data_IF_284813109124
#
_entry.id   IF_284813109124
#
_cell.length_a   1.000
_cell.length_b   1.000
_cell.length_c   1.000
_cell.angle_alpha   90.00
_cell.angle_beta   90.00
_cell.angle_gamma   90.00
#
_symmetry.space_group_name_H-M   'P 1'
#
loop_
_entity.id
_entity.type
_entity.pdbx_description
1 polymer ?
#
# COMPACT_ATOMS: atom_id res chain seq x y z
N UNK A 1 2.66 -6.69 1.15
CA UNK A 1 2.02 -7.43 1.98
C UNK A 1 2.18 -9.03 2.39
N UNK A 2 2.34 -9.65 3.68
CA UNK A 2 2.62 -10.81 3.56
C UNK A 2 2.17 -11.84 4.31
N UNK A 3 1.66 -12.96 3.61
CA UNK A 3 0.77 -14.14 4.73
C UNK A 3 1.71 -14.23 5.99
N UNK A 4 2.96 -13.85 6.26
CA UNK A 4 3.76 -13.99 7.33
C UNK A 4 4.88 -12.69 7.85
N UNK A 5 3.88 -11.81 8.13
CA UNK A 5 4.79 -10.66 8.45
C UNK A 5 6.44 -10.51 9.44
N UNK A 6 5.90 -11.49 9.93
CA UNK A 6 7.29 -11.57 11.15
C UNK A 6 8.15 -12.19 10.57
N UNK A 7 8.67 -13.02 9.82
CA UNK A 7 9.19 -13.70 8.65
C UNK A 7 9.54 -12.33 7.88
N UNK A 8 8.40 -11.75 7.03
CA UNK A 8 8.91 -10.92 6.26
C UNK A 8 9.98 -9.99 6.92
N UNK A 9 9.17 -8.89 8.17
CA UNK A 9 10.58 -8.51 8.99
C UNK A 9 11.97 -9.03 9.05
N UNK A 10 11.75 -10.34 9.71
CA UNK A 10 13.38 -10.87 9.57
C UNK A 10 13.86 -11.47 8.26
N UNK A 11 13.28 -11.35 7.65
CA UNK A 11 13.91 -11.09 6.26
C UNK A 11 14.55 -9.80 5.50
N UNK A 12 13.82 -9.02 5.65
CA UNK A 12 13.90 -7.69 5.27
C UNK A 12 15.44 -6.84 6.12
N UNK A 13 15.13 -6.94 7.61
CA UNK A 13 16.06 -6.18 8.39
C UNK A 13 17.23 -6.96 8.10
N UNK A 14 17.32 -8.75 7.86
CA UNK A 14 19.12 -9.11 7.64
C UNK A 14 19.46 -8.64 6.46
N UNK A 15 18.70 -8.80 5.23
CA UNK A 15 18.99 -8.73 3.62
C UNK A 15 19.66 -7.11 3.76
N UNK A 16 18.66 -6.38 4.19
CA UNK A 16 18.72 -4.73 3.93
C UNK A 16 19.24 -3.73 5.16
N UNK A 17 19.92 -4.55 5.98
CA UNK A 17 19.79 -3.81 7.44
C UNK A 17 18.67 -2.77 7.81
N UNK A 18 17.72 -2.60 6.96
CA UNK A 18 16.45 -1.97 7.01
C UNK A 18 16.10 -2.18 8.95
N UNK A 19 15.29 -0.62 9.53
CA UNK A 19 14.85 -1.03 11.02
C UNK A 19 13.09 -1.04 10.37
N UNK A 20 12.32 -1.34 11.90
CA UNK A 20 10.76 -1.88 11.65
C UNK A 20 10.86 -0.90 12.71
N UNK A 21 9.26 -0.30 12.75
CA UNK A 21 8.53 0.16 13.70
C UNK A 21 7.18 -0.08 13.80
N UNK A 22 6.50 -0.62 14.34
CA UNK A 22 4.73 -0.36 14.81
C UNK A 22 4.05 0.61 14.47
N UNK A 23 3.12 0.58 13.56
CA UNK A 23 2.87 1.66 13.66
C UNK A 23 0.95 1.48 13.71
N UNK A 24 0.40 0.28 13.35
CA UNK A 24 -1.10 0.21 13.69
C UNK A 24 -0.81 -1.50 13.99
N UNK A 25 -1.92 -2.22 14.46
CA UNK A 25 -1.99 -3.72 14.86
C UNK A 25 -1.40 -4.48 14.08
N UNK A 26 -1.99 -3.81 12.24
CA UNK A 26 -1.55 -4.78 11.27
C UNK A 26 -0.59 -4.52 10.68
N UNK A 27 -0.29 -2.93 10.76
CA UNK A 27 1.29 -2.35 10.37
C UNK A 27 2.14 -1.82 10.64
N UNK A 28 3.43 -2.26 9.96
CA UNK A 28 4.60 -2.02 10.05
C UNK A 28 5.13 -1.59 9.65
N UNK A 29 5.60 -0.13 9.61
CA UNK A 29 6.41 0.45 8.57
C UNK A 29 7.72 -0.06 9.06
N UNK A 30 8.33 0.06 7.21
CA UNK A 30 9.78 -0.24 7.49
C UNK A 30 10.84 1.13 6.85
N UNK A 31 11.57 0.85 7.85
CA UNK A 31 12.70 2.57 7.97
C UNK A 31 13.67 1.96 7.33
N UNK A 32 14.61 2.80 6.27
CA UNK A 32 15.92 3.44 5.90
C UNK A 32 16.99 4.57 6.66
N UNK A 33 17.61 4.04 7.86
CA UNK A 33 17.70 5.16 8.66
C UNK A 33 16.61 5.51 9.82
N UNK A 34 16.70 6.79 9.96
CA UNK A 34 14.83 6.89 10.45
C UNK A 34 13.71 7.84 9.44
N UNK A 35 13.99 7.44 8.02
CA UNK A 35 12.85 7.64 7.09
C UNK A 35 12.11 6.32 6.77
N UNK A 36 10.72 6.47 7.03
CA UNK A 36 9.84 5.51 6.47
C UNK A 36 9.76 5.49 4.99
N UNK A 37 9.95 4.41 4.28
CA UNK A 37 10.54 3.89 3.65
C UNK A 37 9.24 2.93 2.49
N UNK A 38 8.20 2.75 3.16
CA UNK A 38 7.05 1.61 3.03
C UNK A 38 6.80 1.09 4.38
N UNK A 39 5.66 -0.41 4.12
CA UNK A 39 5.44 -0.69 5.00
C UNK A 39 5.28 -2.25 4.75
N UNK A 40 5.17 -3.26 5.78
CA UNK A 40 4.60 -4.51 6.15
C UNK A 40 3.58 -4.59 6.78
N UNK A 41 2.31 -5.18 5.91
CA UNK A 41 0.87 -5.54 5.94
C UNK A 41 0.52 -6.98 5.83
N UNK A 42 -0.18 -7.55 6.98
CA UNK A 42 -0.50 -8.93 6.78
C UNK A 42 -1.98 -9.01 5.69
N UNK A 43 -1.81 -9.99 5.15
CA UNK A 43 -3.19 -10.04 3.81
C UNK A 43 -4.10 -10.95 4.99
N UNK A 44 -5.20 -10.15 4.54
CA UNK A 44 -6.36 -10.65 5.81
C UNK A 44 -7.08 -11.48 4.61
N UNK A 45 -8.09 -11.78 5.44
CA UNK A 45 -9.19 -11.99 4.43
C UNK A 45 -9.91 -11.61 3.44
N UNK A 46 -9.73 -10.37 3.79
CA UNK A 46 -10.44 -9.02 2.69
C UNK A 46 -9.79 -8.62 0.97
N UNK A 47 -8.43 -8.98 1.62
CA UNK A 47 -7.62 -9.62 0.56
C UNK A 47 -7.51 -10.73 -0.57
N UNK A 48 -8.52 -11.70 0.20
CA UNK A 48 -8.53 -12.96 -0.91
C UNK A 48 -7.12 -13.77 -0.70
N UNK A 49 -7.35 -14.61 -2.05
CA UNK A 49 -6.01 -15.64 -2.28
C UNK A 49 -4.99 -14.72 -2.91
N UNK A 50 -4.83 -13.42 -2.48
CA UNK A 50 -3.60 -12.34 -3.39
C UNK A 50 -2.02 -13.12 -2.59
N UNK A 51 -1.61 -13.31 -3.43
CA UNK A 51 0.42 -14.22 -3.00
C UNK A 51 0.69 -12.91 -2.37
N UNK A 52 2.04 -13.37 -1.52
CA UNK A 52 2.42 -12.32 -1.20
C UNK A 52 3.40 -11.95 -2.09
N UNK A 53 3.16 -9.89 -2.00
CA UNK A 53 2.95 -9.11 -3.37
C UNK A 53 4.01 -7.69 -2.45
N UNK A 54 4.85 -6.67 -3.37
CA UNK A 54 4.84 -5.54 -2.93
C UNK A 54 3.56 -5.07 -3.81
N UNK A 55 2.95 -4.04 -2.92
CA UNK A 55 2.08 -2.75 -3.35
C UNK A 55 2.60 -1.88 -3.73
N UNK A 56 2.46 -1.45 -4.80
CA UNK A 56 3.02 -0.36 -5.46
C UNK A 56 1.96 1.03 -5.34
N UNK A 57 2.54 2.26 -4.41
CA UNK A 57 2.22 3.16 -4.10
C UNK A 57 1.96 4.37 -5.22
N UNK A 58 0.89 5.33 -6.30
CA UNK A 58 1.06 6.10 -6.72
C UNK A 58 0.25 7.27 -6.06
N UNK A 59 1.32 8.47 -5.97
CA UNK A 59 0.43 9.51 -5.41
C UNK A 59 -0.43 10.47 -6.29
N UNK A 60 -1.90 10.42 -5.46
CA UNK A 60 -2.58 11.55 -6.36
C UNK A 60 -2.85 12.47 -5.56
N UNK A 61 -3.60 13.68 -6.50
CA UNK A 61 -3.76 14.91 -5.52
C UNK A 61 -5.47 14.79 -5.24
N UNK A 62 -5.64 13.95 -5.55
CA UNK A 62 -7.33 13.54 -5.50
C UNK A 62 -7.37 12.07 -6.20
N UNK A 63 -7.53 10.96 -5.16
CA UNK A 63 -7.89 9.67 -5.17
C UNK A 63 -9.20 9.32 -6.28
N UNK A 64 -10.09 9.98 -5.65
CA UNK A 64 -11.49 9.45 -6.29
C UNK A 64 -11.70 10.16 -7.76
N UNK A 65 -11.17 11.04 -8.33
CA UNK A 65 -10.87 11.81 -9.48
C UNK A 65 -9.80 11.03 -10.32
N UNK A 66 -8.90 9.97 -9.98
CA UNK A 66 -7.84 9.00 -10.45
C UNK A 66 -8.76 7.80 -10.52
N UNK A 67 -9.77 7.42 -9.71
CA UNK A 67 -10.63 6.16 -10.01
C UNK A 67 -11.12 6.57 -10.87
N UNK A 68 -12.02 7.38 -11.45
CA UNK A 68 -12.53 7.83 -12.59
C UNK A 68 -11.59 8.13 -13.94
N UNK A 69 -10.42 8.08 -13.57
CA UNK A 69 -9.53 8.50 -14.82
C UNK A 69 -9.43 7.11 -15.24
N UNK A 70 -9.32 6.30 -13.70
CA UNK A 70 -8.66 4.91 -14.30
C UNK A 70 -10.06 4.02 -15.17
N UNK A 71 -11.04 4.16 -14.60
CA UNK A 71 -12.44 3.54 -14.80
C UNK A 71 -12.40 3.83 -16.54
N UNK A 72 -12.23 5.56 -16.91
CA UNK A 72 -12.68 5.64 -18.14
C UNK A 72 -11.54 5.82 -19.59
N UNK A 73 -10.49 4.78 -18.64
CA UNK A 73 -8.99 4.41 -19.40
C UNK A 73 -9.15 2.98 -19.87
N UNK A 74 -10.10 2.77 -19.06
CA UNK A 74 -10.55 0.86 -19.65
C UNK A 74 -9.98 0.30 -18.51
N UNK A 75 -9.53 0.57 -17.23
CA UNK A 75 -9.20 0.15 -16.06
C UNK A 75 -10.37 -0.23 -15.27
N UNK A 76 -9.79 -1.19 -14.17
CA UNK A 76 -10.95 -1.43 -12.94
C UNK A 76 -10.47 -1.12 -11.56
N UNK A 77 -11.63 -0.76 -11.01
CA UNK A 77 -11.72 -0.76 -9.61
C UNK A 77 -11.46 -2.07 -8.80
N UNK A 78 -10.64 -1.85 -8.04
CA UNK A 78 -10.71 -3.71 -7.09
C UNK A 78 -11.21 -3.26 -5.76
N UNK A 79 -10.30 -2.30 -5.29
CA UNK A 79 -10.76 -1.28 -3.89
C UNK A 79 -11.47 -0.23 -3.94
N UNK A 80 -12.89 0.27 -3.61
CA UNK A 80 -12.91 1.71 -3.97
C UNK A 80 -12.64 1.95 -2.92
N UNK A 81 -12.11 3.79 -3.05
CA UNK A 81 -11.87 4.81 -2.65
C UNK A 81 -12.05 4.59 -0.87
N UNK A 82 -11.18 4.43 0.25
CA UNK A 82 -11.40 4.54 1.55
C UNK A 82 -10.45 6.03 2.37
N UNK A 83 -10.73 6.11 3.43
CA UNK A 83 -10.22 6.99 4.50
C UNK A 83 -9.13 6.08 4.72
N UNK A 84 -8.17 6.36 5.18
CA UNK A 84 -7.01 5.64 6.34
C UNK A 84 -6.67 6.75 7.25
N UNK A 85 -7.13 7.43 8.12
CA UNK A 85 -6.63 8.07 8.89
C UNK A 85 -5.86 7.74 10.11
N UNK A 86 -4.52 8.53 10.19
CA UNK A 86 -4.50 9.84 9.66
C UNK A 86 -3.70 9.91 8.40
N UNK A 87 -3.37 8.71 8.20
CA UNK A 87 -2.58 8.71 6.37
C UNK A 87 -3.28 9.36 5.12
N UNK A 88 -4.22 9.38 5.22
CA UNK A 88 -5.29 9.77 3.73
C UNK A 88 -6.10 9.10 3.17
N UNK A 89 -6.54 8.79 2.14
CA UNK A 89 -7.64 8.21 1.21
C UNK A 89 -6.60 7.16 0.05
N UNK A 90 -7.28 5.77 0.07
CA UNK A 90 -6.24 5.28 -0.12
C UNK A 90 -7.37 4.52 -1.69
N UNK A 91 -7.07 4.20 -2.88
CA UNK A 91 -8.08 3.18 -3.67
C UNK A 91 -6.30 1.61 -4.04
N UNK A 92 -7.54 0.45 -4.75
CA UNK A 92 -6.64 -0.24 -5.00
C UNK A 92 -7.09 0.04 -6.53
N UNK A 93 -6.76 -0.59 -7.91
CA UNK A 93 -6.96 -0.26 -8.95
C UNK A 93 -6.44 -1.16 -9.87
N UNK A 94 -6.70 -1.71 -10.99
CA UNK A 94 -6.13 -2.50 -12.18
C UNK A 94 -6.03 -1.44 -13.32
N UNK A 95 -4.68 -1.88 -14.05
CA UNK A 95 -5.08 -0.88 -15.58
C UNK A 95 -5.91 -2.49 -16.41
N UNK A 96 -5.97 -1.87 -18.01
CA UNK A 96 -6.54 -2.40 -18.72
C UNK A 96 -5.58 -4.21 -18.74
N UNK A 97 -4.70 -4.10 -18.61
CA UNK A 97 -4.24 -5.54 -18.88
C UNK A 97 -4.50 -6.60 -17.08
N UNK A 98 -4.52 -5.69 -16.42
CA UNK A 98 -5.15 -6.43 -14.64
C UNK A 98 -3.96 -6.26 -13.86
N UNK A 99 -2.90 -5.24 -14.33
CA UNK A 99 -1.80 -5.42 -13.54
C UNK A 99 -2.00 -4.48 -12.28
N UNK A 100 -2.35 -4.68 -11.10
CA UNK A 100 -2.85 -4.27 -9.79
C UNK A 100 -1.99 -2.58 -9.42
N UNK A 101 -2.26 -1.50 -8.83
CA UNK A 101 -1.54 -0.43 -8.47
C UNK A 101 -2.62 0.14 -7.14
N UNK A 102 -2.07 0.83 -6.19
CA UNK A 102 -2.72 1.67 -5.59
C UNK A 102 -2.36 3.05 -5.37
N UNK A 103 -3.67 4.08 -5.53
CA UNK A 103 -3.38 5.47 -5.27
C UNK A 103 -4.09 5.73 -3.90
N UNK A 104 -3.06 7.04 -3.54
CA UNK A 104 -2.43 8.07 -2.47
C UNK A 104 -3.28 9.22 -2.56
N UNK A 105 -3.69 9.65 -1.85
CA UNK A 105 -4.03 11.36 -1.43
C UNK A 105 -3.48 11.19 0.07
N UNK A 106 -2.34 11.52 -0.09
CA UNK A 106 -1.96 11.94 1.52
C UNK A 106 -2.65 13.32 2.67
N UNK A 107 -2.95 12.87 3.34
CA UNK A 107 -3.64 13.96 4.15
C UNK A 107 -3.05 15.18 4.54
N UNK A 108 -1.29 14.96 4.20
CA UNK A 108 -0.98 16.57 4.60
C UNK A 108 0.50 15.97 3.35
N UNK A 109 1.11 16.87 3.11
CA UNK A 109 2.49 16.25 2.05
C UNK A 109 3.32 15.92 3.11
N UNK A 110 4.20 15.34 2.64
CA UNK A 110 5.29 14.80 2.75
C UNK A 110 6.26 16.03 2.87
N UNK A 111 6.84 16.31 3.87
CA UNK A 111 8.06 17.16 4.35
C UNK A 111 9.10 16.82 3.11
#
# INVERSE_FOLDING_TARGET
>A
MSNDPEAAKSFYTQLFGWTTEPFREDYTIVKIGDRGNGGILKIGPEMGDAPPHWAVYFASNDVDASVEAVTNAGGSVMVPAFDTPPVGRVAVVADPQGAPLCLITLAMPAD
#
